data_IF_625378901135
#
_entry.id   IF_625378901135
#
_cell.length_a   1.000
_cell.length_b   1.000
_cell.length_c   1.000
_cell.angle_alpha   90.00
_cell.angle_beta   90.00
_cell.angle_gamma   90.00
#
_symmetry.space_group_name_H-M   'P 1'
#
loop_
_entity.id
_entity.type
_entity.pdbx_description
1 polymer ?
#
# COMPACT_ATOMS: atom_id res chain seq x y z
N UNK A 1 -30.60 2.56 35.35
CA UNK A 1 -30.69 2.21 34.14
C UNK A 1 -30.87 2.74 33.15
N UNK A 2 -31.58 3.81 32.91
CA UNK A 2 -31.63 4.51 31.73
C UNK A 2 -30.22 5.27 31.68
N UNK A 3 -28.99 5.61 32.72
CA UNK A 3 -27.38 6.06 32.69
C UNK A 3 -26.58 4.91 31.99
N UNK A 4 -27.07 3.61 32.26
CA UNK A 4 -26.75 2.79 31.42
C UNK A 4 -26.75 2.24 30.10
N UNK A 5 -27.91 2.33 29.78
CA UNK A 5 -28.59 2.84 28.56
C UNK A 5 -27.99 3.70 27.40
N UNK A 6 -27.69 4.30 27.63
CA UNK A 6 -27.16 6.17 27.14
C UNK A 6 -25.70 5.71 27.45
N UNK A 7 -24.92 4.71 28.16
CA UNK A 7 -23.71 4.91 27.91
C UNK A 7 -23.37 3.74 26.94
N UNK A 8 -24.29 2.57 26.64
CA UNK A 8 -24.41 1.55 25.27
C UNK A 8 -24.38 2.51 24.45
N UNK A 9 -25.15 3.04 24.41
CA UNK A 9 -25.26 3.82 23.03
C UNK A 9 -24.55 4.65 23.07
N UNK A 10 -23.72 5.57 23.41
CA UNK A 10 -22.36 6.19 23.69
C UNK A 10 -21.21 5.16 23.03
N UNK A 11 -21.28 4.09 23.09
CA UNK A 11 -20.28 2.92 22.74
C UNK A 11 -20.46 2.75 21.48
N UNK A 12 -21.62 2.53 21.05
CA UNK A 12 -21.85 2.07 19.56
C UNK A 12 -21.63 3.19 18.54
N UNK A 13 -21.68 4.18 19.10
CA UNK A 13 -20.83 5.10 18.02
C UNK A 13 -19.54 4.71 17.33
N UNK A 14 -18.69 4.82 18.60
CA UNK A 14 -17.38 4.66 18.65
C UNK A 14 -16.21 3.35 17.98
N UNK A 15 -17.77 2.57 18.34
CA UNK A 15 -17.52 1.25 17.19
C UNK A 15 -18.01 0.81 16.30
N UNK A 16 -18.98 1.91 15.61
CA UNK A 16 -19.26 1.77 14.17
C UNK A 16 -18.48 2.27 13.25
N UNK A 17 -17.69 3.76 13.84
CA UNK A 17 -16.74 3.68 13.21
C UNK A 17 -15.51 3.47 12.87
N UNK A 18 -15.00 2.32 13.84
CA UNK A 18 -14.09 1.71 14.03
C UNK A 18 -14.47 0.45 12.88
N UNK A 19 -15.91 0.03 12.62
CA UNK A 19 -16.07 -0.88 11.77
C UNK A 19 -15.51 -0.23 10.45
N UNK A 20 -16.05 1.10 10.30
CA UNK A 20 -15.75 1.60 8.74
C UNK A 20 -14.24 1.39 8.71
N UNK A 21 -13.71 1.91 10.08
CA UNK A 21 -12.07 2.19 9.72
C UNK A 21 -11.37 0.96 9.22
N UNK A 22 -11.94 -0.63 9.84
CA UNK A 22 -11.49 -2.03 9.69
C UNK A 22 -11.87 -2.09 8.14
N UNK A 23 -12.69 -2.24 7.76
CA UNK A 23 -13.50 -1.97 6.15
C UNK A 23 -12.54 -1.65 5.11
N UNK A 24 -12.46 -0.35 5.50
CA UNK A 24 -11.12 1.04 4.50
C UNK A 24 -9.65 0.03 4.58
N UNK A 25 -9.58 -0.42 6.02
CA UNK A 25 -7.82 -0.52 5.78
C UNK A 25 -7.93 -2.09 5.00
N UNK A 26 -9.11 -3.08 5.26
CA UNK A 26 -8.88 -4.37 4.54
C UNK A 26 -9.17 -3.81 3.04
N UNK A 27 -10.24 -3.02 2.84
CA UNK A 27 -10.22 -2.66 1.13
C UNK A 27 -9.15 -1.91 0.78
N UNK A 28 -8.43 -1.53 1.30
CA UNK A 28 -6.92 -0.78 0.70
C UNK A 28 -5.93 -2.14 0.60
N UNK A 29 -5.65 -2.83 1.10
CA UNK A 29 -5.03 -4.19 1.53
C UNK A 29 -5.07 -4.79 0.54
N UNK A 30 -6.48 -5.20 0.19
CA UNK A 30 -6.88 -5.80 -1.30
C UNK A 30 -6.14 -5.24 -2.60
N UNK A 31 -6.33 -3.86 -2.35
CA UNK A 31 -6.40 -3.36 -3.54
C UNK A 31 -4.83 -3.15 -3.61
N UNK A 32 -3.96 -3.02 -2.81
CA UNK A 32 -2.56 -3.01 -2.90
C UNK A 32 -2.06 -4.55 -3.19
N UNK A 33 -2.68 -5.58 -2.47
CA UNK A 33 -2.69 -7.01 -3.04
C UNK A 33 -2.72 -7.39 -4.76
N UNK A 34 -4.03 -6.65 -5.32
CA UNK A 34 -4.26 -6.38 -6.99
C UNK A 34 -2.72 -5.74 -7.73
N UNK A 35 -2.34 -4.59 -6.95
CA UNK A 35 -1.79 -3.91 -8.16
C UNK A 35 -0.52 -4.62 -7.91
N UNK A 36 0.07 -5.26 -6.70
CA UNK A 36 1.44 -6.31 -6.67
C UNK A 36 1.19 -7.24 -7.54
N UNK A 37 0.27 -7.89 -7.46
CA UNK A 37 -0.16 -8.98 -8.60
C UNK A 37 -0.26 -8.38 -10.09
N UNK A 38 -0.63 -7.22 -10.04
CA UNK A 38 -0.55 -6.79 -11.54
C UNK A 38 0.86 -6.18 -12.09
N UNK A 39 2.03 -5.61 -10.87
CA UNK A 39 3.25 -5.68 -11.53
C UNK A 39 4.09 -6.98 -11.22
N UNK A 40 4.23 -7.69 -10.50
CA UNK A 40 4.48 -9.23 -10.44
C UNK A 40 4.16 -9.94 -11.77
N UNK A 41 3.32 -9.74 -12.29
CA UNK A 41 3.04 -10.61 -13.23
C UNK A 41 2.76 -9.83 -14.60
N UNK A 42 3.77 -8.94 -14.71
CA UNK A 42 3.96 -7.85 -15.96
C UNK A 42 3.09 -7.56 -16.38
N UNK A 43 1.76 -7.66 -15.99
CA UNK A 43 0.43 -6.42 -16.71
C UNK A 43 0.59 -4.80 -16.24
N UNK A 44 1.33 -4.75 -15.12
CA UNK A 44 1.44 -3.42 -14.82
C UNK A 44 3.15 -3.35 -15.36
N UNK A 45 3.74 -1.56 -15.46
CA UNK A 45 5.18 -2.08 -16.43
C UNK A 45 5.49 -1.04 -15.35
N UNK A 46 7.28 -0.79 -15.18
CA UNK A 46 7.88 0.56 -14.57
C UNK A 46 7.25 1.78 -15.85
N UNK A 47 6.66 2.56 -15.29
CA UNK A 47 6.55 4.25 -15.33
C UNK A 47 5.04 4.33 -16.07
N UNK A 48 4.42 3.12 -16.45
CA UNK A 48 2.95 2.87 -16.11
C UNK A 48 1.83 4.22 -15.44
N UNK A 49 1.03 5.18 -15.62
CA UNK A 49 0.13 5.68 -15.23
C UNK A 49 -0.97 5.08 -14.69
N UNK A 50 -0.86 4.80 -13.37
CA UNK A 50 -2.24 4.16 -12.30
C UNK A 50 -3.21 5.11 -12.38
N UNK A 51 -3.32 6.58 -12.35
CA UNK A 51 -3.96 7.44 -12.47
C UNK A 51 -3.87 8.30 -10.98
N UNK A 52 -4.92 9.39 -11.02
CA UNK A 52 -4.76 10.23 -9.83
C UNK A 52 -5.70 9.29 -8.65
N UNK A 53 -5.94 9.82 -7.24
CA UNK A 53 -6.60 8.79 -6.33
C UNK A 53 -8.05 8.70 -6.75
N UNK A 54 -8.80 9.85 -7.44
CA UNK A 54 -10.21 9.39 -7.82
C UNK A 54 -10.04 8.52 -8.78
N UNK A 55 -8.90 8.35 -10.21
CA UNK A 55 -9.55 7.74 -11.26
C UNK A 55 -9.56 5.97 -10.40
N UNK A 56 -8.36 5.85 -9.31
CA UNK A 56 -7.89 4.65 -8.77
C UNK A 56 -9.68 4.72 -7.94
N UNK A 57 -9.75 5.16 -7.26
CA UNK A 57 -11.27 4.98 -6.93
C UNK A 57 -12.35 4.65 -8.01
N UNK A 58 -12.41 5.13 -8.73
CA UNK A 58 -13.33 5.21 -9.66
C UNK A 58 -13.04 3.48 -10.86
N UNK A 59 -11.86 3.35 -11.15
CA UNK A 59 -11.51 1.87 -11.66
C UNK A 59 -11.36 0.87 -10.75
N UNK A 60 -11.35 1.03 -9.51
CA UNK A 60 -11.04 -0.17 -8.57
C UNK A 60 -12.63 -0.31 -7.42
N UNK A 61 -13.43 0.66 -8.24
CA UNK A 61 -14.83 0.53 -6.85
C UNK A 61 -14.46 0.78 -5.54
N UNK A 62 -13.50 1.80 -5.04
CA UNK A 62 -13.08 1.44 -3.84
C UNK A 62 -13.71 3.34 -3.72
N UNK A 63 -13.44 3.70 -2.12
CA UNK A 63 -14.00 5.02 -1.82
C UNK A 63 -12.40 5.77 -2.04
N UNK A 64 -11.91 6.84 -2.12
CA UNK A 64 -11.34 7.63 -2.01
C UNK A 64 -10.24 7.50 -1.12
N UNK A 65 -10.58 7.45 0.05
CA UNK A 65 -10.07 7.06 1.42
C UNK A 65 -9.05 5.98 1.15
N UNK A 66 -9.84 4.91 0.32
CA UNK A 66 -8.96 3.27 0.61
C UNK A 66 -8.07 3.67 -0.70
N UNK A 67 -8.51 4.34 -1.32
CA UNK A 67 -7.67 4.59 -2.90
C UNK A 67 -6.19 5.57 -2.19
N UNK A 68 -6.27 6.31 -0.91
CA UNK A 68 -5.29 6.79 -0.69
C UNK A 68 -4.25 6.32 -0.14
N UNK A 69 -5.32 5.23 1.18
CA UNK A 69 -4.33 4.42 2.08
C UNK A 69 -3.11 3.45 0.99
N UNK A 70 -4.33 2.84 -0.24
CA UNK A 70 -3.48 1.88 -0.74
C UNK A 70 -2.22 2.50 -1.22
N UNK A 71 -2.57 3.90 -1.97
CA UNK A 71 -1.28 4.29 -2.97
C UNK A 71 -0.01 4.99 -1.99
N UNK A 72 -0.73 5.03 -0.25
CA UNK A 72 0.84 5.32 0.56
C UNK A 72 1.53 4.22 1.00
N UNK A 73 0.84 3.06 0.84
CA UNK A 73 1.35 2.00 1.16
C UNK A 73 2.10 1.51 -0.67
N UNK A 74 1.76 1.61 -0.88
CA UNK A 74 2.47 1.31 -2.37
C UNK A 74 3.85 2.10 -2.34
N UNK A 75 3.47 3.39 -2.37
CA UNK A 75 4.69 4.19 -2.42
C UNK A 75 5.76 3.79 -1.30
N UNK A 76 5.12 3.44 -0.14
CA UNK A 76 6.48 3.41 0.74
C UNK A 76 6.85 1.74 0.88
N UNK A 77 5.92 1.08 -0.28
CA UNK A 77 7.08 -0.17 -0.73
C UNK A 77 8.18 0.42 -1.97
N UNK A 78 8.35 1.48 -2.15
CA UNK A 78 8.86 1.74 -3.71
C UNK A 78 8.05 1.06 -5.00
N UNK A 79 6.83 0.98 -4.67
CA UNK A 79 6.41 0.54 -5.88
C UNK A 79 5.66 0.97 -6.84
N UNK A 80 5.06 2.19 -6.53
CA UNK A 80 4.84 3.34 -7.32
C UNK A 80 5.40 4.93 -6.89
N UNK A 81 5.39 5.79 -7.57
CA UNK A 81 5.72 6.94 -7.33
C UNK A 81 4.40 7.71 -7.39
N UNK A 82 4.19 8.80 -6.30
CA UNK A 82 2.98 9.75 -5.96
C UNK A 82 3.42 11.37 -6.87
N UNK A 83 2.86 12.11 -7.47
CA UNK A 83 3.11 12.89 -7.96
C UNK A 83 1.96 14.23 -7.80
N UNK A 84 2.20 15.18 -6.83
CA UNK A 84 0.90 16.02 -6.21
C UNK A 84 0.79 17.12 -7.33
N UNK A 85 -0.66 17.37 -7.50
CA UNK A 85 -1.04 18.88 -7.86
C UNK A 85 -2.02 18.47 -9.42
N UNK A 86 -2.34 19.54 -9.80
CA UNK A 86 -3.47 19.00 -10.67
C UNK A 86 -3.20 18.17 -11.82
N UNK A 87 -1.81 17.47 -12.00
CA UNK A 87 -1.60 16.88 -13.24
C UNK A 87 -1.05 15.23 -12.14
N UNK A 88 -1.27 15.56 -11.09
CA UNK A 88 -0.50 14.57 -10.52
C UNK A 88 -1.16 13.07 -10.42
N UNK A 89 -0.70 12.46 -9.45
CA UNK A 89 -1.17 10.82 -9.48
C UNK A 89 0.25 9.84 -9.49
N UNK A 90 -0.23 8.55 -9.76
CA UNK A 90 0.54 7.32 -8.96
C UNK A 90 0.84 6.87 -10.74
N UNK A 91 2.44 6.54 -10.28
CA UNK A 91 3.16 6.12 -11.90
C UNK A 91 3.39 4.75 -11.04
N UNK A 92 3.83 3.91 -11.83
CA UNK A 92 4.28 2.54 -11.76
C UNK A 92 6.17 2.55 -11.45
N UNK A 93 6.61 3.08 -10.17
CA UNK A 93 8.04 3.08 -10.24
C UNK A 93 8.80 2.33 -11.27
N UNK A 94 9.92 3.13 -11.61
CA UNK A 94 10.58 2.74 -12.35
C UNK A 94 11.65 1.91 -12.43
N UNK A 95 11.95 1.85 -10.82
CA UNK A 95 13.03 0.71 -10.17
C UNK A 95 14.46 1.30 -10.63
N UNK A 96 15.14 1.83 -9.55
CA UNK A 96 16.27 2.23 -9.27
C UNK A 96 17.20 1.40 -8.77
N UNK A 97 18.04 0.33 -9.45
CA UNK A 97 18.45 -0.93 -9.03
C UNK A 97 19.92 -0.38 -7.90
N UNK A 98 20.41 0.83 -8.04
CA UNK A 98 21.21 1.42 -7.07
C UNK A 98 20.76 1.31 -5.58
N UNK A 99 19.25 2.31 -6.06
CA UNK A 99 18.58 2.23 -4.60
C UNK A 99 18.20 1.35 -3.86
N UNK A 100 17.60 0.43 -4.47
CA UNK A 100 16.84 -0.91 -4.10
C UNK A 100 17.91 -1.61 -3.46
N UNK A 101 19.43 -1.83 -4.15
CA UNK A 101 20.52 -2.68 -3.62
C UNK A 101 20.78 -1.91 -2.50
N UNK A 102 21.07 -0.15 -2.65
CA UNK A 102 21.51 0.57 -0.93
C UNK A 102 20.31 0.01 0.12
N UNK A 103 19.19 -0.22 -0.25
CA UNK A 103 18.05 -0.40 0.99
C UNK A 103 17.70 -1.86 1.60
N UNK A 104 18.20 -2.93 0.49
CA UNK A 104 18.53 -3.98 0.91
C UNK A 104 19.63 -4.26 2.17
N UNK A 105 20.50 -3.99 1.07
CA UNK A 105 22.00 -4.13 2.46
C UNK A 105 21.12 -3.76 3.50
N UNK A 106 21.06 -2.30 4.20
CA UNK A 106 20.44 -1.59 5.11
C UNK A 106 19.89 -2.55 5.56
N UNK A 107 19.03 -2.95 4.90
CA UNK A 107 17.80 -4.01 5.77
C UNK A 107 18.30 -5.00 5.98
N UNK A 108 19.21 -5.72 5.33
CA UNK A 108 19.67 -6.88 5.83
C UNK A 108 20.94 -7.09 6.81
N UNK A 109 21.39 -5.32 7.08
CA UNK A 109 22.60 -5.44 8.26
C UNK A 109 21.24 -5.44 9.48
N UNK A 110 20.46 -4.47 9.29
CA UNK A 110 19.63 -4.55 10.71
C UNK A 110 19.07 -5.70 10.94
N UNK A 111 18.57 -6.93 10.08
CA UNK A 111 17.76 -7.56 10.72
C UNK A 111 18.92 -9.21 10.92
N UNK A 112 20.08 -9.07 10.88
CA UNK A 112 21.45 -9.76 11.23
C UNK A 112 21.75 -10.65 10.61
N UNK A 113 21.18 -11.26 9.56
CA UNK A 113 21.07 -11.89 8.46
C UNK A 113 22.57 -12.05 7.81
N UNK A 114 23.16 -13.42 7.99
CA UNK A 114 24.19 -13.64 6.95
C UNK A 114 24.44 -13.22 5.73
N UNK A 115 25.38 -12.73 5.03
CA UNK A 115 25.79 -12.23 3.75
C UNK A 115 25.33 -13.49 2.73
N UNK A 116 26.32 -14.80 3.42
CA UNK A 116 26.26 -16.11 2.23
C UNK A 116 24.77 -16.25 2.18
N UNK A 117 23.79 -16.03 2.68
CA UNK A 117 22.60 -16.52 3.03
C UNK A 117 21.62 -15.56 1.63
N UNK A 118 22.27 -14.46 1.89
CA UNK A 118 21.60 -13.32 0.81
C UNK A 118 22.02 -14.04 -0.44
N UNK A 119 23.52 -14.69 -0.64
CA UNK A 119 23.98 -14.43 -1.62
C UNK A 119 23.63 -15.69 -2.35
N UNK A 120 23.33 -16.64 -1.46
CA UNK A 120 22.48 -18.24 -2.29
C UNK A 120 21.08 -17.92 -2.45
N UNK A 121 20.64 -16.92 -1.97
CA UNK A 121 19.37 -16.69 -2.72
C UNK A 121 19.17 -16.03 -3.43
N UNK A 122 20.34 -15.10 -4.18
CA UNK A 122 20.61 -14.38 -5.68
C UNK A 122 21.28 -15.41 -6.60
N UNK A 123 21.57 -16.44 -6.15
CA UNK A 123 22.70 -17.41 -6.72
C UNK A 123 21.76 -18.50 -7.64
N UNK A 124 20.03 -18.45 -6.66
CA UNK A 124 18.83 -19.34 -6.88
C UNK A 124 18.12 -18.41 -7.84
N UNK A 125 18.36 -17.32 -8.12
CA UNK A 125 17.00 -16.62 -8.98
C UNK A 125 18.24 -16.09 -10.25
#
# INVERSE_FOLDING_TARGET
MAEIHHLDQGQVQPRRNFGRLRQAITNADTLVAQIRDGILGGSMKPGDFLGSERDISENYSVSRNTAREALRSLAALGAVEIRLGVKGGATIASGDAEAIGETLAIQHRLSGVPEDEVLEVQSVL
#
